data_IF_430552010061
#
_entry.id   IF_430552010061
#
_cell.length_a   1.000
_cell.length_b   1.000
_cell.length_c   1.000
_cell.angle_alpha   90.00
_cell.angle_beta   90.00
_cell.angle_gamma   90.00
#
_symmetry.space_group_name_H-M   'P 1'
#
loop_
_entity.id
_entity.type
_entity.pdbx_description
1 polymer ?
#
# COMPACT_ATOMS: atom_id res chain seq x y z
N UNK A 1 -0.33 -21.51 -3.22
CA UNK A 1 0.28 -20.87 -4.61
C UNK A 1 1.92 -20.23 -3.87
N UNK A 2 1.85 -19.80 -2.83
CA UNK A 2 3.13 -18.98 -2.28
C UNK A 2 4.31 -20.07 -2.04
N UNK A 3 4.16 -20.92 -1.42
CA UNK A 3 4.95 -22.51 -1.16
C UNK A 3 5.50 -22.64 -2.52
N UNK A 4 4.47 -22.63 -3.19
CA UNK A 4 4.90 -23.27 -4.90
C UNK A 4 5.81 -22.70 -5.51
N UNK A 5 5.36 -21.43 -5.31
CA UNK A 5 6.13 -20.30 -6.15
C UNK A 5 7.81 -20.23 -5.74
N UNK A 6 7.83 -19.81 -4.39
CA UNK A 6 9.37 -20.26 -3.43
C UNK A 6 10.22 -21.23 -4.27
N UNK A 7 9.84 -22.29 -3.84
CA UNK A 7 10.12 -23.84 -4.56
C UNK A 7 10.62 -23.39 -6.02
N UNK A 8 9.79 -23.29 -6.74
CA UNK A 8 10.13 -22.92 -8.14
C UNK A 8 10.76 -22.04 -8.55
N UNK A 9 11.33 -20.94 -7.71
CA UNK A 9 12.35 -19.85 -8.04
C UNK A 9 13.47 -20.58 -7.55
N UNK A 10 13.71 -20.86 -6.57
CA UNK A 10 14.78 -21.62 -5.82
C UNK A 10 15.00 -22.77 -7.03
N UNK A 11 15.01 -23.50 -7.51
CA UNK A 11 14.82 -24.37 -8.74
C UNK A 11 15.40 -23.53 -9.87
N UNK A 12 14.99 -22.60 -10.42
CA UNK A 12 15.53 -21.23 -11.47
C UNK A 12 16.61 -20.68 -11.04
N UNK A 13 16.58 -21.09 -9.99
CA UNK A 13 18.31 -20.38 -9.58
C UNK A 13 18.14 -18.47 -9.48
N UNK A 14 16.97 -18.29 -9.19
CA UNK A 14 16.64 -16.77 -8.63
C UNK A 14 17.69 -16.26 -7.57
N UNK A 15 17.83 -15.07 -7.95
CA UNK A 15 18.96 -14.03 -6.75
C UNK A 15 18.05 -13.64 -5.83
N UNK A 16 16.68 -13.40 -6.24
CA UNK A 16 15.71 -12.77 -5.23
C UNK A 16 14.61 -13.03 -5.35
N UNK A 17 13.24 -13.18 -4.62
CA UNK A 17 12.09 -13.38 -4.91
C UNK A 17 11.52 -12.39 -3.94
N UNK A 18 10.85 -11.71 -4.50
CA UNK A 18 9.89 -10.53 -3.84
C UNK A 18 8.51 -10.51 -3.56
N UNK A 19 7.98 -10.88 -2.47
CA UNK A 19 6.30 -11.11 -2.27
C UNK A 19 5.71 -9.69 -2.34
N UNK A 20 4.40 -9.55 -3.26
CA UNK A 20 3.81 -8.56 -2.88
C UNK A 20 2.76 -8.57 -1.80
N UNK A 21 2.95 -7.63 -1.29
CA UNK A 21 1.73 -7.35 0.19
C UNK A 21 0.98 -6.34 0.10
N UNK A 22 0.46 -5.90 1.32
CA UNK A 22 -0.50 -4.67 1.65
C UNK A 22 -0.59 -4.13 2.79
N UNK A 23 -0.72 -2.90 2.79
CA UNK A 23 -1.38 -2.37 4.19
C UNK A 23 -2.49 -3.43 5.06
N UNK A 24 -3.18 -4.10 4.08
CA UNK A 24 -3.97 -4.65 4.46
C UNK A 24 -3.78 -5.84 5.85
N UNK A 25 -2.36 -6.20 5.58
CA UNK A 25 -1.64 -7.37 5.75
C UNK A 25 -1.20 -7.01 7.37
N UNK A 26 -1.16 -5.32 7.79
CA UNK A 26 -1.14 -4.74 9.04
C UNK A 26 -1.93 -4.98 10.23
N UNK A 27 -2.37 -5.59 10.88
CA UNK A 27 -3.18 -5.46 11.93
C UNK A 27 -4.73 -5.57 11.45
N UNK A 28 -4.68 -7.40 10.20
CA UNK A 28 -5.99 -7.52 9.83
C UNK A 28 -6.95 -7.69 10.10
N UNK A 29 -8.09 -7.26 9.50
CA UNK A 29 -8.81 -7.15 10.06
C UNK A 29 -10.47 -8.56 9.24
N UNK A 30 -10.04 -8.56 7.73
CA UNK A 30 -10.52 -9.91 6.96
C UNK A 30 -9.58 -10.95 6.20
N UNK A 31 -10.45 -12.15 5.79
CA UNK A 31 -9.71 -12.86 5.93
C UNK A 31 -8.21 -12.62 4.33
N UNK A 32 -8.47 -11.80 3.37
CA UNK A 32 -7.87 -11.34 2.46
C UNK A 32 -6.29 -10.51 3.50
N UNK A 33 -6.70 -9.86 4.51
CA UNK A 33 -5.28 -9.52 5.09
C UNK A 33 -4.50 -10.07 5.50
N UNK A 34 -5.57 -11.35 6.38
CA UNK A 34 -4.53 -12.26 7.62
C UNK A 34 -4.17 -13.31 6.76
N UNK A 35 -4.42 -13.63 4.89
CA UNK A 35 -3.88 -14.66 4.39
C UNK A 35 -2.40 -13.64 4.02
N UNK A 36 -2.69 -12.54 3.32
CA UNK A 36 -1.60 -11.89 3.66
C UNK A 36 -0.42 -11.61 4.27
N UNK A 37 -1.00 -11.33 6.05
CA UNK A 37 0.20 -11.42 6.49
C UNK A 37 1.00 -12.88 6.96
N UNK A 38 0.05 -13.65 7.21
CA UNK A 38 0.88 -15.19 6.91
C UNK A 38 1.43 -15.47 5.45
N UNK A 39 1.32 -14.87 4.62
CA UNK A 39 2.26 -14.92 3.42
C UNK A 39 3.68 -14.36 3.67
N UNK A 40 3.43 -12.95 4.52
CA UNK A 40 4.94 -12.11 4.57
C UNK A 40 5.91 -13.14 5.51
N UNK A 41 5.01 -13.91 6.67
CA UNK A 41 5.83 -14.53 7.72
C UNK A 41 6.60 -15.75 6.63
N UNK A 42 5.84 -16.72 5.96
CA UNK A 42 6.12 -17.83 5.70
C UNK A 42 7.01 -17.30 4.46
N UNK A 43 6.92 -16.06 3.95
CA UNK A 43 7.96 -15.78 2.86
C UNK A 43 9.29 -15.35 3.93
N UNK A 44 9.66 -14.53 4.58
CA UNK A 44 10.76 -14.15 5.27
C UNK A 44 11.28 -15.25 5.69
N UNK A 45 10.34 -16.34 6.21
CA UNK A 45 10.88 -17.32 6.89
C UNK A 45 12.14 -18.45 5.86
N UNK A 46 11.31 -18.53 4.61
CA UNK A 46 12.01 -19.25 3.91
C UNK A 46 14.19 -18.79 3.72
N UNK A 47 14.16 -17.82 4.36
CA UNK A 47 15.59 -17.72 4.56
C UNK A 47 16.68 -18.40 5.76
N UNK A 48 15.77 -18.31 6.82
CA UNK A 48 16.18 -19.44 7.67
C UNK A 48 16.51 -20.81 7.33
N UNK A 49 16.22 -21.19 6.33
CA UNK A 49 16.44 -22.39 5.72
C UNK A 49 17.94 -22.85 4.94
N UNK A 50 18.26 -21.15 4.75
CA UNK A 50 19.54 -21.21 3.94
C UNK A 50 19.06 -21.34 2.25
N UNK A 51 20.48 -21.10 1.94
CA UNK A 51 20.37 -20.97 0.13
C UNK A 51 20.52 -19.66 -0.20
N UNK A 52 20.73 -19.81 -1.77
CA UNK A 52 21.28 -18.47 -2.26
C UNK A 52 20.23 -17.27 -3.06
N UNK A 53 19.19 -17.54 -2.71
CA UNK A 53 17.84 -17.24 -3.29
C UNK A 53 17.35 -16.31 -1.85
N UNK A 54 17.30 -14.97 -1.95
CA UNK A 54 16.72 -14.11 -0.84
C UNK A 54 15.65 -13.93 -0.92
N UNK A 55 14.63 -13.99 0.12
CA UNK A 55 13.11 -13.86 -0.10
C UNK A 55 12.77 -12.40 0.91
N UNK A 56 12.25 -11.50 0.39
CA UNK A 56 11.49 -10.44 1.02
C UNK A 56 10.27 -10.11 0.32
N UNK A 57 9.30 -8.95 0.88
CA UNK A 57 8.09 -8.74 1.13
C UNK A 57 8.57 -7.19 0.76
N UNK A 58 7.61 -6.73 -0.34
CA UNK A 58 7.10 -5.33 0.00
C UNK A 58 5.62 -4.79 -0.04
N UNK A 59 5.61 -4.17 0.79
CA UNK A 59 4.36 -3.50 1.14
C UNK A 59 3.69 -2.25 0.43
N UNK A 60 2.75 -1.79 0.22
CA UNK A 60 2.21 -0.81 -0.01
C UNK A 60 0.70 -0.41 -0.18
N UNK A 61 0.44 0.60 -0.34
CA UNK A 61 -1.17 1.02 0.17
C UNK A 61 -1.77 1.03 -1.00
N UNK A 62 -3.03 1.60 -1.46
CA UNK A 62 -3.76 1.97 -2.54
C UNK A 62 -2.68 2.58 -3.65
N UNK A 63 -2.29 1.10 -4.94
CA UNK A 63 -2.11 1.87 -6.28
C UNK A 63 -3.46 2.56 -6.85
N UNK A 64 -3.29 3.90 -7.13
CA UNK A 64 -3.79 4.81 -7.69
C UNK A 64 -4.32 3.94 -8.86
N UNK A 65 -6.02 3.87 -9.58
CA UNK A 65 -6.36 3.28 -10.84
C UNK A 65 -6.30 1.86 -11.10
N UNK A 66 -6.00 1.18 -10.04
CA UNK A 66 -5.93 -0.52 -9.86
C UNK A 66 -7.52 -1.27 -10.05
N UNK A 67 -7.44 -2.40 -10.36
CA UNK A 67 -8.63 -2.70 -10.57
C UNK A 67 -9.47 -2.71 -9.47
N UNK A 68 -10.66 -2.61 -9.29
CA UNK A 68 -11.79 -2.12 -7.91
C UNK A 68 -11.14 -1.14 -7.34
N UNK A 69 -10.46 -0.86 -7.60
CA UNK A 69 -9.90 0.39 -6.16
C UNK A 69 -11.67 1.87 -6.38
N UNK A 70 -10.97 2.97 -5.44
CA UNK A 70 -12.09 3.69 -5.49
C UNK A 70 -12.40 4.43 -6.96
N UNK A 71 -10.72 4.94 -7.35
CA UNK A 71 -11.05 5.88 -8.29
C UNK A 71 -11.62 5.33 -9.53
N UNK A 72 -11.33 4.06 -10.14
CA UNK A 72 -12.35 3.62 -10.86
C UNK A 72 -13.79 3.31 -11.15
N UNK A 73 -14.37 3.31 -9.33
CA UNK A 73 -15.62 2.83 -9.07
C UNK A 73 -16.45 4.85 -9.35
N UNK A 74 -15.47 5.68 -8.95
CA UNK A 74 -16.14 6.93 -9.03
C UNK A 74 -16.18 7.51 -10.55
N UNK A 75 -15.07 6.89 -11.50
CA UNK A 75 -15.19 7.38 -12.75
C UNK A 75 -16.64 6.80 -13.10
N UNK A 76 -16.56 5.27 -12.98
CA UNK A 76 -18.21 4.04 -13.28
C UNK A 76 -19.28 4.81 -12.84
N UNK A 77 -19.35 5.81 -11.90
CA UNK A 77 -20.66 6.32 -11.49
C UNK A 77 -20.98 7.53 -11.79
N UNK A 78 -19.98 8.31 -11.92
CA UNK A 78 -19.60 9.75 -12.80
C UNK A 78 -20.18 9.48 -14.31
N UNK A 79 -20.21 8.48 -15.19
CA UNK A 79 -20.54 7.50 -16.31
C UNK A 79 -21.72 7.60 -16.48
N UNK A 80 -22.36 6.90 -15.28
CA UNK A 80 -23.50 6.72 -15.12
C UNK A 80 -24.07 7.58 -14.35
N UNK A 81 -24.14 8.85 -14.44
CA UNK A 81 -24.24 9.73 -13.55
C UNK A 81 -25.43 9.48 -12.32
N UNK A 82 -24.21 8.73 -11.47
CA UNK A 82 -24.93 8.36 -9.89
C UNK A 82 -24.31 9.09 -9.42
N UNK A 83 -24.13 9.40 -8.04
CA UNK A 83 -23.73 9.77 -6.93
C UNK A 83 -22.15 8.95 -6.91
N UNK A 84 -21.56 9.72 -6.28
CA UNK A 84 -19.99 9.06 -5.90
C UNK A 84 -20.36 8.23 -4.21
N UNK A 85 -20.07 7.30 -4.41
CA UNK A 85 -20.44 6.66 -2.60
C UNK A 85 -19.73 6.61 -1.70
N UNK A 86 -18.87 7.48 -1.36
CA UNK A 86 -17.93 6.88 0.13
C UNK A 86 -18.04 6.55 1.37
N UNK A 87 -17.65 5.87 2.25
CA UNK A 87 -17.88 5.00 2.91
C UNK A 87 -18.13 6.21 4.40
N UNK A 88 -16.91 6.65 4.56
CA UNK A 88 -16.69 7.70 5.55
C UNK A 88 -15.63 8.63 4.98
N UNK A 89 -16.16 10.14 5.53
CA UNK A 89 -15.38 11.27 4.94
C UNK A 89 -14.36 11.22 5.58
N UNK A 90 -13.96 10.91 6.90
CA UNK A 90 -12.42 11.19 7.42
C UNK A 90 -11.77 9.53 7.38
N UNK A 91 -11.97 8.68 6.46
CA UNK A 91 -11.25 7.76 6.41
C UNK A 91 -10.25 7.78 5.19
N UNK A 92 -8.66 7.70 6.12
CA UNK A 92 -7.55 7.74 4.97
C UNK A 92 -7.20 6.75 4.19
N UNK A 93 -6.11 7.15 3.31
CA UNK A 93 -5.65 5.97 2.56
C UNK A 93 -4.41 6.13 2.07
N UNK A 94 -3.96 5.67 1.69
CA UNK A 94 -2.01 5.98 0.94
C UNK A 94 -2.74 5.77 -0.53
N UNK A 95 -1.91 6.79 -1.08
CA UNK A 95 -2.11 6.86 -2.39
C UNK A 95 -0.53 6.83 -3.12
N UNK A 96 -0.48 5.60 -4.32
CA UNK A 96 0.37 5.58 -4.89
C UNK A 96 0.26 5.42 -6.40
N UNK A 97 1.08 6.06 -6.61
CA UNK A 97 0.72 5.53 -8.47
C UNK A 97 1.42 4.43 -8.47
N UNK A 98 1.32 3.81 -9.94
CA UNK A 98 1.88 2.67 -10.78
C UNK A 98 3.25 2.60 -10.59
N UNK A 99 4.42 3.86 -11.03
CA UNK A 99 5.61 4.07 -11.29
C UNK A 99 6.67 3.67 -9.48
N UNK A 100 5.76 4.42 -8.99
CA UNK A 100 5.98 4.45 -7.42
C UNK A 100 5.75 2.99 -6.52
N UNK A 101 4.80 2.18 -7.19
CA UNK A 101 4.65 0.45 -6.56
C UNK A 101 6.28 -0.30 -7.60
N UNK A 102 5.79 0.18 -8.79
CA UNK A 102 7.45 -0.78 -9.74
C UNK A 102 8.61 -0.14 -8.85
N UNK A 103 8.82 1.08 -8.24
CA UNK A 103 10.18 1.89 -7.95
C UNK A 103 10.24 1.12 -6.10
N UNK A 104 9.24 0.62 -6.28
CA UNK A 104 9.40 0.05 -5.05
C UNK A 104 9.75 -1.50 -5.05
N UNK A 105 9.07 -2.02 -6.07
CA UNK A 105 10.35 -3.64 -5.98
C UNK A 105 11.45 -3.54 -6.80
N UNK A 106 11.73 -3.00 -7.35
CA UNK A 106 12.88 -2.76 -8.16
C UNK A 106 14.30 -2.13 -6.88
N UNK A 107 13.24 -1.40 -5.74
CA UNK A 107 14.22 -1.07 -4.93
C UNK A 107 15.00 -1.96 -3.49
N UNK A 108 13.63 -2.96 -3.53
CA UNK A 108 13.53 -4.49 -2.84
C UNK A 108 14.61 -5.41 -3.27
N UNK A 109 14.66 -5.50 -4.69
CA UNK A 109 15.10 -6.39 -5.67
C UNK A 109 16.68 -6.22 -5.28
N UNK A 110 17.32 -4.97 -5.42
CA UNK A 110 18.41 -4.16 -5.08
C UNK A 110 18.77 -4.34 -4.03
N UNK A 111 17.81 -4.37 -2.84
CA UNK A 111 18.43 -3.61 -1.38
C UNK A 111 18.36 -5.09 -0.50
N UNK A 112 17.56 -6.13 -0.73
CA UNK A 112 17.38 -7.34 0.10
C UNK A 112 18.59 -8.18 0.24
N UNK A 113 18.57 -8.05 1.62
CA UNK A 113 19.52 -9.19 1.84
C UNK A 113 18.99 -10.52 2.49
N UNK A 114 17.79 -11.00 2.81
CA UNK A 114 16.96 -11.52 3.04
C UNK A 114 15.92 -11.54 4.65
N UNK A 115 14.76 -11.77 4.25
CA UNK A 115 13.54 -11.42 5.39
C UNK A 115 12.87 -10.23 5.48
N UNK A 116 13.32 -9.10 4.91
CA UNK A 116 12.74 -7.39 4.87
C UNK A 116 11.69 -7.59 4.22
N UNK A 117 11.06 -6.64 4.81
CA UNK A 117 9.56 -5.84 4.10
C UNK A 117 9.80 -4.56 3.92
N UNK A 118 9.87 -3.91 2.89
CA UNK A 118 9.97 -3.17 2.46
C UNK A 118 8.86 -2.39 2.09
N UNK A 119 8.71 -1.29 2.47
CA UNK A 119 7.47 0.17 2.43
C UNK A 119 8.38 1.48 2.11
N UNK A 120 7.39 1.76 1.05
CA UNK A 120 7.80 2.89 0.40
C UNK A 120 6.73 3.90 1.07
N UNK A 121 7.29 5.10 1.55
CA UNK A 121 6.76 6.45 2.15
C UNK A 121 5.86 6.88 1.13
N UNK A 122 4.64 7.67 1.32
CA UNK A 122 3.43 7.40 0.59
C UNK A 122 2.36 8.41 0.97
N UNK A 123 1.95 9.68 -0.14
CA UNK A 123 1.11 10.56 0.59
C UNK A 123 0.05 9.69 0.90
N UNK A 124 -1.02 10.39 1.60
CA UNK A 124 -2.41 9.86 1.77
C UNK A 124 -3.57 11.19 1.90
N UNK A 125 -4.47 10.94 1.74
CA UNK A 125 -5.70 11.74 1.55
C UNK A 125 -6.99 10.65 2.20
N UNK A 126 -7.75 12.26 2.55
CA UNK A 126 -9.31 11.54 2.96
C UNK A 126 -9.44 11.24 2.00
N UNK A 127 -10.80 10.12 1.90
CA UNK A 127 -11.65 9.45 0.52
C UNK A 127 -12.87 10.44 0.26
N UNK A 128 -12.83 11.69 1.04
CA UNK A 128 -13.65 12.93 0.48
C UNK A 128 -13.09 13.33 0.08
N UNK A 129 -11.92 13.78 0.18
CA UNK A 129 -10.97 14.46 -0.61
C UNK A 129 -10.38 13.91 -2.20
N UNK A 130 -10.12 12.58 -2.07
CA UNK A 130 -10.03 12.03 -2.98
C UNK A 130 -11.45 11.66 -4.28
N UNK A 131 -12.84 12.09 -3.22
CA UNK A 131 -14.12 11.67 -4.41
C UNK A 131 -13.58 13.13 -4.90
N UNK A 132 -13.54 14.62 -4.24
CA UNK A 132 -13.33 15.76 -4.53
C UNK A 132 -12.78 16.26 -5.80
N UNK A 133 -11.93 15.36 -5.83
CA UNK A 133 -10.23 15.50 -6.63
C UNK A 133 -11.63 15.18 -8.23
N UNK A 134 -11.83 13.67 -8.13
CA UNK A 134 -11.98 12.69 -9.32
C UNK A 134 -13.32 13.77 -9.56
N UNK A 135 -14.28 14.35 -8.76
CA UNK A 135 -15.74 14.26 -9.49
C UNK A 135 -15.18 15.58 -10.23
N UNK A 136 -14.29 16.93 -9.69
CA UNK A 136 -13.98 18.35 -10.13
C UNK A 136 -13.08 17.79 -11.88
N UNK A 137 -12.64 16.67 -11.49
CA UNK A 137 -11.52 16.52 -12.92
C UNK A 137 -12.40 15.67 -13.89
N UNK A 138 -13.32 15.00 -13.80
CA UNK A 138 -13.79 13.82 -14.62
C UNK A 138 -15.48 13.87 -14.81
N UNK A 139 -16.01 14.59 -14.36
CA UNK A 139 -17.39 14.86 -14.23
C UNK A 139 -17.63 16.05 -14.97
N UNK A 140 -18.82 16.25 -15.52
CA UNK A 140 -18.91 17.48 -16.18
C UNK A 140 -20.01 18.33 -15.34
N UNK A 141 -20.20 17.98 -14.24
CA UNK A 141 -21.02 18.71 -13.64
C UNK A 141 -19.76 19.43 -11.84
N UNK A 142 -18.70 19.19 -12.49
CA UNK A 142 -17.68 19.40 -11.71
C UNK A 142 -17.76 19.30 -10.21
N UNK A 143 -17.64 20.04 -9.43
CA UNK A 143 -17.68 19.95 -7.84
C UNK A 143 -19.41 20.07 -7.46
N UNK A 144 -20.05 19.88 -8.09
CA UNK A 144 -21.52 19.85 -7.98
C UNK A 144 -22.39 17.91 -8.43
N UNK A 145 -21.27 17.68 -8.71
CA UNK A 145 -21.74 16.09 -8.62
C UNK A 145 -21.62 15.49 -7.65
N UNK A 146 -23.02 15.27 -6.84
CA UNK A 146 -23.19 14.55 -5.79
C UNK A 146 -22.28 13.13 -5.12
N UNK A 147 -22.01 13.20 -3.70
CA UNK A 147 -21.29 12.61 -2.57
C UNK A 147 -22.38 11.82 -1.96
N UNK A 148 -22.25 10.81 -1.91
CA UNK A 148 -23.43 9.86 -0.99
C UNK A 148 -22.78 8.97 0.17
N UNK A 149 -22.43 9.59 1.28
CA UNK A 149 -22.05 8.88 2.47
C UNK A 149 -23.40 7.38 3.01
N UNK A 150 -22.02 5.83 3.01
CA UNK A 150 -22.58 4.98 2.93
C UNK A 150 -22.27 4.06 4.22
N UNK A 151 -21.55 4.91 5.22
CA UNK A 151 -21.22 4.18 6.28
C UNK A 151 -20.04 3.07 6.23
N UNK A 152 -19.30 3.21 7.12
CA UNK A 152 -18.06 2.16 7.20
C UNK A 152 -18.44 0.25 6.92
N UNK A 153 -17.49 0.02 6.16
CA UNK A 153 -18.20 -1.54 5.92
C UNK A 153 -17.80 -2.47 6.95
N UNK A 154 -17.99 -3.99 7.26
CA UNK A 154 -17.19 -4.86 8.41
C UNK A 154 -15.93 -5.24 7.75
N UNK A 155 -14.81 -5.28 8.60
CA UNK A 155 -13.10 -5.64 8.12
C UNK A 155 -12.78 -4.40 7.23
N UNK A 156 -13.33 -2.98 6.97
CA UNK A 156 -12.52 -1.79 6.95
C UNK A 156 -11.89 -1.18 8.30
N UNK A 157 -11.04 -0.26 7.86
CA UNK A 157 -10.23 0.12 8.66
C UNK A 157 -10.67 1.84 8.71
N UNK A 158 -10.56 2.73 9.30
CA UNK A 158 -10.82 4.11 9.21
C UNK A 158 -9.29 4.43 8.87
N UNK A 159 -8.19 4.16 9.16
CA UNK A 159 -6.74 4.49 8.45
C UNK A 159 -6.20 3.41 8.58
N UNK A 160 -5.21 3.53 7.54
CA UNK A 160 -4.54 2.34 7.34
C UNK A 160 -3.50 2.08 7.67
N UNK A 161 -2.45 1.13 7.70
CA UNK A 161 -1.15 0.99 8.44
C UNK A 161 -0.34 0.55 7.99
N UNK A 162 0.62 0.71 7.47
CA UNK A 162 1.72 0.08 6.72
C UNK A 162 3.34 0.17 7.38
N UNK A 163 3.37 0.15 8.80
CA UNK A 163 4.37 -0.57 9.72
C UNK A 163 3.45 -0.08 10.98
N UNK A 164 3.62 -1.14 11.65
CA UNK A 164 3.10 -1.16 12.83
C UNK A 164 4.28 -0.87 14.40
N UNK A 165 3.38 -0.65 15.11
CA UNK A 165 4.72 -0.05 16.79
C UNK A 165 5.94 -1.13 16.65
N UNK A 166 5.37 -2.23 16.83
CA UNK A 166 6.49 -3.63 17.04
C UNK A 166 7.39 -3.35 15.60
N UNK A 167 6.87 -3.14 14.79
CA UNK A 167 7.90 -3.11 13.35
C UNK A 167 8.80 -2.09 13.21
N UNK A 168 8.34 -0.97 14.00
CA UNK A 168 9.33 0.50 13.85
C UNK A 168 9.98 0.21 14.82
N UNK A 169 10.20 -0.83 15.66
CA UNK A 169 11.49 -0.81 16.97
C UNK A 169 12.99 -1.97 16.20
N UNK A 170 12.56 -2.24 14.88
CA UNK A 170 13.51 -2.85 13.76
C UNK A 170 13.35 -2.66 12.40
N UNK A 171 13.67 -0.28 12.02
CA UNK A 171 12.83 -0.34 11.23
C UNK A 171 14.59 0.07 10.82
N UNK A 172 14.78 0.35 9.78
CA UNK A 172 16.02 1.19 8.96
C UNK A 172 14.66 2.05 8.28
N UNK A 173 15.25 3.58 8.43
CA UNK A 173 14.33 4.73 7.71
C UNK A 173 15.09 5.22 6.79
N UNK A 174 14.97 5.33 5.39
CA UNK A 174 15.29 6.01 4.31
C UNK A 174 14.45 7.18 3.86
N UNK A 175 15.15 8.33 3.32
CA UNK A 175 14.23 9.13 2.99
C UNK A 175 12.80 8.86 2.26
N UNK A 176 12.94 8.11 1.43
CA UNK A 176 11.70 7.65 0.68
C UNK A 176 11.24 6.18 1.09
N UNK A 177 11.60 5.31 1.77
CA UNK A 177 11.65 3.83 2.68
C UNK A 177 11.60 4.11 4.10
N UNK A 178 11.23 2.67 4.06
CA UNK A 178 11.49 1.91 5.20
C UNK A 178 11.73 0.47 5.01
N UNK A 179 12.89 -0.22 5.81
CA UNK A 179 13.21 -1.41 5.75
C UNK A 179 12.75 -1.73 7.10
N UNK A 180 11.87 -2.57 7.16
CA UNK A 180 11.46 -3.56 8.38
C UNK A 180 11.80 -4.93 8.21
N UNK A 181 13.44 -4.94 9.19
CA UNK A 181 14.14 -6.17 9.40
C UNK A 181 13.44 -7.19 10.30
N UNK A 182 13.73 -8.09 9.60
CA UNK A 182 13.61 -9.51 10.42
C UNK A 182 13.78 -9.73 11.68
N UNK A 183 13.07 -10.47 12.74
CA UNK A 183 13.02 -10.28 13.79
C UNK A 183 14.42 -11.45 14.60
N UNK A 184 14.82 -12.15 13.60
CA UNK A 184 16.14 -12.47 13.94
C UNK A 184 17.90 -12.42 13.35
N UNK A 185 17.54 -10.65 12.61
CA UNK A 185 18.98 -10.45 11.66
C UNK A 185 18.05 -8.35 11.76
N UNK A 186 18.19 -8.68 13.29
CA UNK A 186 17.68 -6.70 13.14
C UNK A 186 19.44 -6.02 13.48
N UNK A 187 19.69 -4.77 12.75
CA UNK A 187 20.67 -4.05 12.58
C UNK A 187 21.25 -3.32 13.88
N UNK A 188 22.21 -3.24 14.08
CA UNK A 188 22.53 -2.49 15.67
C UNK A 188 22.57 -1.44 15.81
N UNK A 189 22.72 -0.43 13.96
CA UNK A 189 22.46 0.88 13.97
C UNK A 189 21.10 1.39 13.35
N UNK A 190 19.89 0.87 13.88
CA UNK A 190 19.04 1.35 13.95
C UNK A 190 18.13 2.44 14.65
N UNK A 191 17.31 3.53 14.34
CA UNK A 191 17.15 4.25 14.71
C UNK A 191 16.02 3.86 15.64
N UNK A 192 15.94 4.34 17.12
CA UNK A 192 15.12 4.15 18.53
C UNK A 192 14.30 4.93 17.74
N UNK A 193 13.14 4.42 18.06
CA UNK A 193 11.84 5.03 17.69
C UNK A 193 11.26 4.55 18.94
N UNK A 194 10.39 6.03 19.62
CA UNK A 194 9.34 5.67 20.41
C UNK A 194 8.48 4.86 20.38
N UNK A 195 8.15 4.16 21.60
CA UNK A 195 7.46 2.88 22.22
C UNK A 195 5.77 3.71 21.23
N UNK A 196 4.84 3.17 20.74
CA UNK A 196 3.98 3.66 19.91
C UNK A 196 3.99 4.27 18.75
N UNK A 197 4.78 4.42 18.38
CA UNK A 197 4.97 5.28 17.15
C UNK A 197 4.83 3.97 16.03
N UNK A 198 3.90 5.10 15.12
CA UNK A 198 3.39 3.53 13.85
C UNK A 198 3.14 4.78 11.97
N UNK A 199 3.59 3.84 11.32
CA UNK A 199 3.17 4.34 10.21
C UNK A 199 1.67 4.29 9.50
N UNK A 200 1.32 5.60 9.95
CA UNK A 200 -0.63 5.83 9.38
C UNK A 200 -0.92 6.68 8.16
N UNK A 201 -1.96 6.10 7.41
CA UNK A 201 -2.45 7.41 6.77
C UNK A 201 -2.91 8.07 7.45
N UNK A 202 -3.35 8.11 8.23
CA UNK A 202 -3.74 9.24 9.15
C UNK A 202 -2.24 10.27 10.11
N UNK A 203 -1.19 9.68 9.70
CA UNK A 203 0.00 10.20 9.96
C UNK A 203 1.20 10.68 8.55
N UNK A 204 0.23 9.94 7.67
CA UNK A 204 2.01 10.78 6.40
C UNK A 204 1.38 11.80 6.32
N UNK A 205 2.38 12.05 5.12
CA UNK A 205 2.51 13.68 4.44
C UNK A 205 1.14 13.54 3.55
N UNK A 206 -0.19 14.34 4.28
CA UNK A 206 -1.23 14.82 3.99
C UNK A 206 -1.78 15.85 2.29
N UNK A 207 -2.72 14.53 1.79
CA UNK A 207 -2.92 16.24 0.69
C UNK A 207 -4.30 15.94 1.10
N UNK A 208 -4.37 17.62 1.70
CA UNK A 208 -5.62 17.92 2.12
C UNK A 208 -6.74 19.00 1.14
N UNK A 209 -6.02 19.43 0.23
CA UNK A 209 -7.05 19.25 -1.01
C UNK A 209 -7.24 18.58 -2.43
N UNK A 210 -8.43 19.05 -2.86
CA UNK A 210 -8.33 18.24 -4.38
C UNK A 210 -7.28 18.61 -5.03
N UNK A 211 -6.80 20.04 -5.64
CA UNK A 211 -5.64 20.72 -6.04
C UNK A 211 -4.83 19.98 -5.85
N UNK A 212 -4.32 19.36 -4.67
CA UNK A 212 -2.94 18.36 -4.63
C UNK A 212 -2.87 17.13 -4.75
N UNK A 213 -3.94 16.27 -5.34
CA UNK A 213 -4.11 15.04 -5.81
C UNK A 213 -4.47 15.23 -7.39
N UNK A 214 -4.81 16.11 -7.69
CA UNK A 214 -4.94 16.16 -9.32
C UNK A 214 -3.71 16.17 -10.11
N UNK A 215 -2.56 16.74 -9.93
CA UNK A 215 -1.26 16.39 -10.71
C UNK A 215 -0.90 14.79 -10.35
N UNK A 216 -1.78 13.79 -9.35
CA UNK A 216 -1.17 12.59 -9.49
C UNK A 216 -2.27 11.60 -9.88
N UNK A 217 -3.53 12.25 -10.18
CA UNK A 217 -4.53 11.66 -11.23
C UNK A 217 -3.81 12.21 -12.91
N UNK A 218 -3.18 13.19 -13.02
CA UNK A 218 -2.82 13.50 -14.54
C UNK A 218 -1.67 12.21 -14.51
N UNK A 219 -0.82 12.37 -13.90
CA UNK A 219 0.20 10.96 -14.00
C UNK A 219 -0.24 9.51 -13.42
N UNK A 220 -1.51 9.10 -13.15
CA UNK A 220 -2.15 7.67 -13.53
C UNK A 220 -2.60 7.71 -15.00
N UNK A 221 -2.51 8.49 -16.00
CA UNK A 221 -2.99 8.15 -17.60
C UNK A 221 -4.00 7.74 -17.63
N UNK A 222 -4.51 7.72 -18.97
CA UNK A 222 -6.39 6.91 -19.33
C UNK A 222 -6.53 5.61 -18.44
N UNK A 223 -7.29 5.61 -17.36
CA UNK A 223 -7.52 4.19 -16.58
C UNK A 223 -8.12 3.17 -17.24
N UNK A 224 -8.24 3.12 -18.70
CA UNK A 224 -8.85 2.09 -19.49
C UNK A 224 -7.45 0.93 -19.49
N UNK A 225 -6.20 1.39 -19.43
CA UNK A 225 -5.32 0.86 -19.32
C UNK A 225 -5.50 -0.44 -18.17
N UNK A 226 -6.09 -0.45 -17.00
CA UNK A 226 -6.08 -1.24 -16.32
C UNK A 226 -7.17 -2.25 -15.76
N UNK A 227 -8.18 -1.99 -16.58
CA UNK A 227 -9.75 -3.15 -16.78
C UNK A 227 -9.58 -4.03 -17.10
#
# INVERSE_FOLDING_TARGET
>A
HCISSAASDVYKRQKVFVALSTDKAVKPLNAMGTSKAMMEKLICSQNLKGGETKFCCVRYGNVMGSRGSGIPLFKRQIESDEPLTITVPEMTRFLLTLDQSVGLVLHAMKHAIGGEIFVRKALACTIETLADAVRRKFSPKGAEHPISVTGIRPGEKLHETLVNEYEMQRVTEEELFYTVHPEYNVPEHRAEKPLGTEYTSSKASELETAADIEPLLEKMGDIELYI
#
